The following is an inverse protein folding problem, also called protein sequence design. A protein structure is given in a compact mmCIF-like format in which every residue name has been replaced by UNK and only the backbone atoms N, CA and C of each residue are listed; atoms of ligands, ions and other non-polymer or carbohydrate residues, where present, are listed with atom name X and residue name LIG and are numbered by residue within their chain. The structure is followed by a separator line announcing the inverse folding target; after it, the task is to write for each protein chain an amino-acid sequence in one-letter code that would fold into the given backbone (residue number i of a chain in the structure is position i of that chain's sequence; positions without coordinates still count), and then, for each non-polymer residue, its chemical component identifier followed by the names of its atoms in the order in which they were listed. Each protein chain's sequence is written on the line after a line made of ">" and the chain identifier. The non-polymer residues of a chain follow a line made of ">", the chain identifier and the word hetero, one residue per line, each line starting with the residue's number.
data_IF_428485963867
#
_entry.id   IF_428485963867
#
_cell.length_a   1.000
_cell.length_b   1.000
_cell.length_c   1.000
_cell.angle_alpha   90.00
_cell.angle_beta   90.00
_cell.angle_gamma   90.00
#
_symmetry.space_group_name_H-M   'P 1'
#
loop_
_entity.id
_entity.type
_entity.pdbx_description
1 polymer ?
#
# COMPACT_ATOMS: atom_id res chain seq x y z
N UNK A 1 7.24 3.77 17.69
CA UNK A 1 6.86 3.64 16.44
C UNK A 1 5.33 2.90 16.94
N UNK A 2 3.94 3.85 17.07
CA UNK A 2 2.61 2.75 17.05
C UNK A 2 1.97 2.33 15.65
N UNK A 3 1.51 1.35 15.75
CA UNK A 3 1.38 0.91 14.57
C UNK A 3 -0.34 -0.01 14.36
N UNK A 4 -1.40 0.93 13.94
CA UNK A 4 -2.65 -0.06 13.82
C UNK A 4 -2.92 -0.87 12.50
N UNK A 5 -3.21 -1.84 13.15
CA UNK A 5 -3.95 -3.07 11.92
C UNK A 5 -2.37 -4.27 11.55
N UNK A 6 -1.72 -4.54 12.82
CA UNK A 6 -0.71 -5.26 12.63
C UNK A 6 -1.09 -6.69 12.60
N UNK A 7 -2.37 -7.04 12.83
CA UNK A 7 -3.10 -8.56 12.93
C UNK A 7 -3.79 -8.62 11.94
N UNK A 8 -4.51 -10.16 11.87
CA UNK A 8 -5.48 -10.48 11.05
C UNK A 8 -7.29 -10.07 11.88
N UNK A 9 -7.18 -9.02 12.39
CA UNK A 9 -8.03 -8.53 13.30
C UNK A 9 -9.09 -7.72 12.66
N UNK A 10 -8.82 -7.65 10.80
CA UNK A 10 -9.79 -6.79 9.76
C UNK A 10 -9.42 -6.08 9.70
N UNK A 11 -10.33 -4.91 8.87
CA UNK A 11 -9.98 -4.03 8.57
C UNK A 11 -9.98 -2.69 9.38
N UNK A 12 -9.03 -1.74 9.81
CA UNK A 12 -9.13 -1.12 10.85
C UNK A 12 -9.73 0.13 10.68
N UNK A 13 -10.05 0.94 9.27
CA UNK A 13 -11.12 2.22 8.66
C UNK A 13 -12.36 1.69 9.05
N UNK A 14 -12.62 0.48 9.09
CA UNK A 14 -14.31 0.18 9.93
C UNK A 14 -14.45 0.74 11.22
N UNK A 15 -13.73 1.19 12.37
CA UNK A 15 -13.19 1.74 13.42
C UNK A 15 -12.48 2.80 13.33
N UNK A 16 -12.93 3.89 12.75
CA UNK A 16 -11.99 5.28 12.25
C UNK A 16 -12.24 5.86 13.29
N UNK A 17 -13.82 6.27 13.81
CA UNK A 17 -13.88 6.88 14.95
C UNK A 17 -12.99 6.69 15.97
N UNK A 18 -12.76 5.19 16.62
CA UNK A 18 -12.51 4.73 17.77
C UNK A 18 -10.56 5.33 17.71
N UNK A 19 -10.29 4.95 16.29
CA UNK A 19 -8.87 5.03 15.95
C UNK A 19 -8.49 7.02 16.11
N UNK A 20 -9.35 7.58 15.59
CA UNK A 20 -8.92 8.86 15.46
C UNK A 20 -9.39 9.82 16.75
N UNK A 21 -9.85 9.08 18.08
CA UNK A 21 -10.01 9.21 19.27
C UNK A 21 -8.65 9.01 19.78
N UNK A 22 -7.84 7.47 19.69
CA UNK A 22 -6.82 7.28 20.36
C UNK A 22 -5.85 8.13 19.67
N UNK A 23 -5.78 8.30 18.39
CA UNK A 23 -4.61 9.32 17.80
C UNK A 23 -4.15 10.39 18.93
N UNK A 24 -6.24 11.15 18.70
CA UNK A 24 -6.38 12.30 19.35
C UNK A 24 -5.59 12.35 20.80
N UNK A 25 -5.81 11.34 21.84
CA UNK A 25 -5.14 10.78 22.96
C UNK A 25 -4.05 11.05 22.89
N UNK A 26 -3.40 10.06 22.01
CA UNK A 26 -1.56 9.90 22.16
C UNK A 26 -1.23 11.33 22.21
N UNK A 27 -1.56 12.18 20.77
CA UNK A 27 -0.91 12.81 20.55
C UNK A 27 -0.53 14.72 21.77
N UNK A 28 -1.92 14.84 22.26
CA UNK A 28 -1.84 14.98 23.77
C UNK A 28 -1.43 14.45 24.38
N UNK A 29 -0.82 13.11 24.92
CA UNK A 29 0.16 13.27 25.45
C UNK A 29 1.73 12.96 25.20
N UNK A 30 1.71 12.90 23.89
CA UNK A 30 3.11 13.34 23.66
C UNK A 30 3.05 13.57 21.95
N UNK A 31 4.09 14.86 21.44
CA UNK A 31 4.51 14.90 19.78
C UNK A 31 5.30 14.05 19.24
N UNK A 32 6.09 13.06 19.95
CA UNK A 32 7.40 12.18 19.61
C UNK A 32 6.30 10.61 19.35
N UNK A 33 7.38 10.60 17.74
CA UNK A 33 6.91 9.19 17.57
C UNK A 33 5.89 9.13 16.61
N UNK A 34 6.12 8.15 15.51
CA UNK A 34 5.32 7.96 14.29
C UNK A 34 4.38 7.07 14.87
N UNK A 35 2.93 7.53 14.80
CA UNK A 35 1.88 6.94 14.03
C UNK A 35 1.26 6.29 12.74
N UNK A 36 1.32 4.77 12.98
CA UNK A 36 1.36 4.39 11.27
C UNK A 36 -0.18 3.09 11.64
N UNK A 37 -0.47 3.18 10.22
CA UNK A 37 -2.26 2.73 9.92
C UNK A 37 -1.34 1.82 8.64
N UNK A 38 -1.91 0.13 9.33
CA UNK A 38 -2.20 -0.81 7.91
C UNK A 38 -3.47 -0.85 7.54
N UNK A 39 -3.61 -1.07 6.00
CA UNK A 39 -4.94 -0.94 5.90
C UNK A 39 -5.57 -1.46 4.49
N UNK A 40 -6.30 -1.81 4.30
CA UNK A 40 -6.61 -1.69 2.45
C UNK A 40 -6.92 -0.36 2.02
N UNK A 41 -7.17 0.58 2.76
CA UNK A 41 -7.30 1.68 2.33
C UNK A 41 -8.66 2.21 1.74
N UNK A 42 -9.44 1.69 1.95
CA UNK A 42 -10.83 1.80 1.17
C UNK A 42 -11.61 2.64 1.72
N UNK A 43 -11.47 3.58 2.84
CA UNK A 43 -12.40 4.73 3.21
C UNK A 43 -11.34 5.97 2.99
N UNK A 44 -10.65 7.33 2.25
CA UNK A 44 -9.88 7.68 2.07
C UNK A 44 -10.28 9.58 3.16
N UNK A 45 -11.28 9.41 2.88
CA UNK A 45 -12.48 10.35 3.96
C UNK A 45 -12.05 10.17 5.11
N UNK A 46 -12.00 8.81 5.90
CA UNK A 46 -12.05 8.53 7.11
C UNK A 46 -10.10 8.66 7.26
N UNK A 47 -9.50 8.09 6.24
CA UNK A 47 -8.04 8.48 6.29
C UNK A 47 -7.39 10.20 6.32
N UNK A 48 -8.40 10.64 5.70
CA UNK A 48 -7.76 12.16 5.93
C UNK A 48 -8.39 12.65 7.42
N UNK A 49 -9.19 12.24 8.27
CA UNK A 49 -9.53 12.72 9.20
C UNK A 49 -8.11 12.32 10.20
N UNK A 50 -7.95 11.36 10.36
CA UNK A 50 -7.12 10.53 10.78
C UNK A 50 -5.81 11.08 10.71
N UNK A 51 -5.40 12.10 9.44
CA UNK A 51 -4.23 12.58 9.23
C UNK A 51 -4.55 14.03 10.01
N UNK A 52 -5.69 14.37 10.23
CA UNK A 52 -5.59 15.78 10.98
C UNK A 52 -5.63 15.76 12.62
N UNK A 53 -6.01 13.68 13.13
CA UNK A 53 -5.50 13.89 14.05
C UNK A 53 -4.30 13.74 14.30
N UNK A 54 -3.21 13.25 13.52
CA UNK A 54 -2.03 12.78 13.94
C UNK A 54 -1.27 11.71 13.36
N UNK A 55 -2.17 11.33 12.64
CA UNK A 55 -1.84 9.91 11.54
C UNK A 55 -0.54 10.14 10.79
N UNK A 56 0.61 9.77 11.05
CA UNK A 56 2.05 10.13 9.90
C UNK A 56 1.77 8.92 8.99
N UNK A 57 1.55 8.10 9.26
CA UNK A 57 1.95 6.83 7.97
C UNK A 57 1.02 6.03 7.59
N UNK A 58 1.02 5.25 6.36
CA UNK A 58 -0.09 4.54 5.72
C UNK A 58 1.13 3.03 5.21
N UNK A 59 0.70 2.45 5.01
CA UNK A 59 0.53 1.13 4.50
C UNK A 59 -0.50 0.55 4.11
N UNK A 60 -0.75 0.97 2.77
CA UNK A 60 -1.94 -0.05 2.05
C UNK A 60 -1.06 -1.40 1.24
N UNK A 61 -2.52 -2.16 1.58
CA UNK A 61 -2.22 -3.48 1.16
C UNK A 61 -2.53 -3.89 -0.66
N UNK A 62 -1.75 -4.20 -1.26
CA UNK A 62 -1.60 -4.33 -2.89
C UNK A 62 -1.13 -5.72 -3.42
N UNK A 63 -1.59 -6.01 -4.03
CA UNK A 63 -1.87 -7.70 -4.91
C UNK A 63 -1.01 -6.91 -6.60
N UNK A 64 -1.67 -5.84 -6.87
CA UNK A 64 -1.53 -5.51 -8.40
C UNK A 64 -1.60 -4.11 -8.16
N UNK A 65 -0.65 -3.52 -9.25
CA UNK A 65 -1.10 -1.88 -9.22
C UNK A 65 -1.74 -1.86 -10.70
N UNK A 66 -2.65 -2.92 -11.35
CA UNK A 66 -3.64 -3.35 -12.56
C UNK A 66 -5.07 -3.31 -11.39
N UNK A 67 -6.20 -2.54 -11.71
CA UNK A 67 -7.11 -2.34 -10.91
C UNK A 67 -8.26 -3.72 -11.08
N UNK A 68 -8.04 -4.16 -12.24
CA UNK A 68 -8.59 -6.02 -12.77
C UNK A 68 -7.86 -7.09 -11.46
N UNK A 69 -7.09 -6.74 -11.25
CA UNK A 69 -6.31 -7.88 -10.91
C UNK A 69 -6.44 -7.46 -9.07
N UNK A 70 -6.37 -6.16 -8.98
CA UNK A 70 -6.34 -5.72 -7.44
C UNK A 70 -8.43 -6.50 -6.63
N UNK A 71 -8.78 -5.98 -7.86
CA UNK A 71 -10.53 -6.19 -7.81
C UNK A 71 -11.12 -7.85 -7.93
N UNK A 72 -10.20 -8.28 -8.35
CA UNK A 72 -10.27 -9.72 -8.55
C UNK A 72 -9.52 -10.38 -6.97
N UNK A 73 -8.62 -10.44 -6.95
CA UNK A 73 -7.91 -10.77 -5.18
C UNK A 73 -9.02 -10.19 -3.94
N UNK A 74 -9.23 -9.10 -3.97
CA UNK A 74 -9.21 -8.20 -2.61
C UNK A 74 -10.93 -8.62 -2.86
N UNK A 75 -11.63 -8.60 -3.57
CA UNK A 75 -13.22 -8.76 -3.94
C UNK A 75 -13.72 -7.83 -3.02
N UNK A 76 -13.43 -6.45 -3.47
CA UNK A 76 -14.24 -5.12 -1.90
C UNK A 76 -15.36 -4.88 -2.58
N UNK A 77 -15.98 -4.59 -1.31
CA UNK A 77 -17.52 -4.03 -1.40
C UNK A 77 -17.80 -3.07 -0.88
N UNK A 78 -18.16 -2.36 -1.90
CA UNK A 78 -18.13 -0.52 -1.74
C UNK A 78 -17.04 0.28 -1.49
N UNK A 79 -16.22 -0.43 -1.92
CA UNK A 79 -15.14 0.39 -2.46
C UNK A 79 -14.16 0.21 -3.95
N UNK A 80 -13.00 0.29 -4.33
CA UNK A 80 -11.97 0.31 -5.49
C UNK A 80 -10.43 0.38 -5.64
N UNK A 81 -10.22 -0.66 -6.43
CA UNK A 81 -8.49 0.34 -6.67
C UNK A 81 -8.33 1.66 -6.00
N UNK A 82 -9.17 2.64 -6.96
CA UNK A 82 -9.29 4.03 -6.74
C UNK A 82 -9.63 4.76 -5.32
N UNK A 83 -10.37 3.81 -4.38
CA UNK A 83 -10.51 4.27 -2.71
C UNK A 83 -8.66 4.21 -2.60
N UNK A 84 -8.03 2.79 -2.42
CA UNK A 84 -6.76 2.75 -2.31
C UNK A 84 -5.88 3.39 -2.67
N UNK A 85 -5.62 3.92 -3.98
CA UNK A 85 -5.34 4.84 -4.37
C UNK A 85 -5.01 6.29 -3.75
N UNK A 86 -6.58 6.96 -3.58
CA UNK A 86 -6.82 7.95 -3.14
C UNK A 86 -6.58 7.83 -1.63
N UNK A 87 -6.59 6.59 -0.78
CA UNK A 87 -6.00 6.55 0.44
C UNK A 87 -4.61 7.03 0.67
N UNK A 88 -3.56 6.65 -0.39
CA UNK A 88 -2.22 7.21 -0.52
C UNK A 88 -2.38 8.45 -0.76
N UNK A 89 -2.62 8.78 -1.46
CA UNK A 89 -2.79 10.39 -2.11
C UNK A 89 -2.99 11.42 -0.91
N UNK A 90 -4.47 10.91 -0.17
CA UNK A 90 -4.77 11.93 0.72
C UNK A 90 -3.38 11.85 1.85
N UNK A 91 -2.59 11.03 2.41
CA UNK A 91 -1.45 11.12 3.84
C UNK A 91 -0.18 11.72 3.30
N UNK A 92 -0.04 11.74 1.83
CA UNK A 92 1.02 12.74 0.93
C UNK A 92 0.79 13.82 0.70
N UNK A 93 -0.57 14.30 0.57
CA UNK A 93 -1.33 15.70 0.80
C UNK A 93 -1.21 16.21 1.97
N UNK A 94 -1.04 15.52 3.10
CA UNK A 94 -1.04 15.86 4.30
C UNK A 94 0.35 15.85 5.15
N UNK A 95 1.29 15.96 4.22
CA UNK A 95 2.82 15.54 4.02
C UNK A 95 3.29 14.08 5.46
N UNK A 96 2.44 13.04 5.02
CA UNK A 96 2.42 11.89 6.07
C UNK A 96 3.53 11.02 4.84
N UNK A 97 3.74 9.85 5.54
CA UNK A 97 4.86 9.09 5.11
C UNK A 97 3.77 7.59 4.08
N UNK A 98 3.62 7.39 2.85
CA UNK A 98 2.97 6.71 2.29
C UNK A 98 3.86 5.07 1.69
N UNK A 99 3.07 4.20 2.10
CA UNK A 99 3.88 2.62 1.61
C UNK A 99 2.75 1.82 1.15
N UNK A 100 3.49 0.60 0.08
CA UNK A 100 2.36 0.05 -0.11
C UNK A 100 3.02 -1.70 0.57
N UNK A 101 2.18 -2.42 0.87
CA UNK A 101 2.68 -3.92 1.12
C UNK A 101 2.43 -4.72 -0.50
N UNK A 102 3.54 -4.59 -1.58
CA UNK A 102 3.36 -4.95 -2.54
C UNK A 102 3.52 -6.73 -2.68
N UNK A 103 2.42 -7.48 -3.29
CA UNK A 103 2.72 -8.99 -3.50
C UNK A 103 3.95 -9.01 -4.66
N UNK A 104 4.85 -9.87 -4.74
CA UNK A 104 6.07 -10.21 -5.75
C UNK A 104 5.73 -12.00 -6.10
N UNK A 105 5.31 -12.11 -7.17
CA UNK A 105 5.09 -13.21 -8.01
C UNK A 105 5.95 -13.22 -9.39
N UNK A 106 6.99 -14.06 -9.11
CA UNK A 106 7.81 -13.98 -10.49
C UNK A 106 6.62 -14.35 -11.30
N UNK A 107 7.05 -13.92 -13.25
CA UNK A 107 5.81 -14.45 -14.10
C UNK A 107 5.09 -13.44 -14.26
N UNK A 108 4.48 -12.62 -13.21
CA UNK A 108 3.11 -12.07 -13.05
C UNK A 108 3.70 -10.34 -12.53
N UNK A 109 4.58 -10.21 -11.40
CA UNK A 109 4.91 -8.97 -10.96
C UNK A 109 5.23 -8.28 -11.90
N UNK A 110 6.71 -8.94 -12.45
CA UNK A 110 7.38 -8.49 -13.43
C UNK A 110 7.12 -8.23 -14.93
N UNK A 111 5.80 -8.28 -15.15
CA UNK A 111 5.00 -8.62 -16.55
C UNK A 111 5.02 -6.92 -16.94
N UNK A 112 6.04 -6.56 -18.23
CA UNK A 112 5.70 -5.16 -18.66
C UNK A 112 4.56 -4.20 -18.38
N UNK A 113 3.13 -5.20 -18.61
CA UNK A 113 2.05 -4.52 -17.92
C UNK A 113 1.61 -3.55 -16.80
N UNK A 114 2.37 -4.99 -15.77
CA UNK A 114 2.61 -4.60 -13.98
C UNK A 114 3.38 -3.36 -13.57
N UNK A 115 4.57 -3.56 -14.33
CA UNK A 115 5.32 -2.14 -14.24
C UNK A 115 5.15 -0.93 -14.56
N UNK A 116 4.19 -1.27 -16.00
CA UNK A 116 3.34 0.70 -16.35
C UNK A 116 2.29 0.80 -15.45
N UNK A 117 1.78 -0.20 -14.75
CA UNK A 117 0.43 -0.08 -14.28
C UNK A 117 1.80 0.87 -12.53
N UNK A 118 2.32 -0.11 -12.11
CA UNK A 118 3.13 0.28 -11.05
C UNK A 118 3.56 1.76 -10.96
N UNK A 119 4.63 1.67 -12.04
CA UNK A 119 5.20 3.16 -12.67
C UNK A 119 4.13 4.36 -12.47
N UNK A 120 3.00 4.28 -12.93
CA UNK A 120 2.21 5.03 -13.05
C UNK A 120 1.48 5.52 -11.16
N UNK A 121 1.17 4.37 -10.65
CA UNK A 121 0.65 4.53 -9.36
C UNK A 121 1.83 5.30 -8.55
N UNK A 122 3.17 4.89 -8.94
CA UNK A 122 4.21 5.44 -7.62
C UNK A 122 4.19 6.95 -8.13
N UNK A 123 4.25 7.63 -9.56
CA UNK A 123 4.21 8.90 -10.41
C UNK A 123 3.20 9.57 -9.49
N UNK A 124 1.70 9.02 -9.72
CA UNK A 124 0.50 9.94 -9.35
C UNK A 124 0.30 9.93 -7.87
N UNK A 125 1.06 9.02 -7.10
CA UNK A 125 0.55 9.33 -5.47
C UNK A 125 1.74 9.38 -4.63
N UNK A 126 2.86 9.79 -5.22
CA UNK A 126 4.75 10.00 -4.43
C UNK A 126 5.14 9.10 -3.55
N UNK A 127 4.43 7.95 -4.08
CA UNK A 127 4.71 6.90 -2.36
C UNK A 127 6.24 7.03 -2.32
N UNK A 128 6.20 6.90 -1.21
CA UNK A 128 7.77 6.95 -0.42
C UNK A 128 8.69 5.54 -0.07
N UNK A 129 7.86 4.41 0.14
CA UNK A 129 8.27 2.99 -0.21
C UNK A 129 7.16 1.77 -0.85
N UNK A 130 7.79 0.61 -0.81
CA UNK A 130 7.21 -0.42 -1.38
C UNK A 130 7.88 -1.70 -0.68
N UNK A 131 7.31 -2.12 0.45
CA UNK A 131 7.42 -3.64 0.63
C UNK A 131 7.26 -4.64 -0.06
N UNK A 132 8.29 -4.91 -0.55
CA UNK A 132 7.87 -6.11 -1.86
C UNK A 132 7.85 -7.24 -0.86
N UNK A 133 7.04 -8.14 -0.75
CA UNK A 133 6.49 -9.48 -0.21
C UNK A 133 6.77 -10.21 -0.95
N UNK A 134 7.17 -11.76 -0.76
CA UNK A 134 6.82 -12.44 -1.74
C UNK A 134 5.27 -13.15 -1.05
N UNK A 135 4.77 -13.63 -2.89
CA UNK A 135 3.12 -14.69 -2.69
C UNK A 135 3.54 -15.29 -1.23
N UNK A 136 2.61 -15.34 -0.22
CA UNK A 136 2.47 -16.01 0.93
C UNK A 136 1.14 -17.21 0.77
N UNK A 137 0.86 -17.29 -0.08
CA UNK A 137 -0.43 -17.73 -0.12
C UNK A 137 -0.33 -19.29 -1.54
N UNK A 138 -0.98 -19.94 -1.74
CA UNK A 138 -1.22 -20.89 -2.74
C UNK A 138 -1.33 -19.98 -4.42
N UNK A 139 0.02 -20.53 -4.71
CA UNK A 139 0.41 -19.86 -6.16
C UNK A 139 -0.61 -20.31 -7.24
N UNK A 140 -1.38 -21.74 -7.29
CA UNK A 140 -1.96 -21.87 -8.15
C UNK A 140 -3.31 -21.23 -7.60
N UNK A 141 -3.76 -21.73 -6.78
CA UNK A 141 -5.11 -20.66 -6.22
C UNK A 141 -5.10 -19.08 -6.64
N UNK A 142 -4.23 -18.79 -6.57
CA UNK A 142 -3.72 -17.25 -6.95
C UNK A 142 -3.67 -17.03 -8.24
N UNK A 143 -3.00 -18.04 -9.29
CA UNK A 143 -3.71 -17.84 -10.63
C UNK A 143 -4.47 -18.23 -11.61
N UNK A 144 -5.31 -19.23 -10.56
CA UNK A 144 -6.51 -19.67 -11.11
C UNK A 144 -7.49 -18.49 -11.03
N UNK A 145 -7.36 -17.75 -10.08
CA UNK A 145 -8.29 -16.70 -9.40
C UNK A 145 -8.36 -15.49 -10.03
N UNK A 146 -6.92 -15.48 -10.16
CA UNK A 146 -6.85 -13.92 -10.79
C UNK A 146 -6.64 -14.42 -12.91
N UNK A 147 -6.29 -15.36 -13.86
CA UNK A 147 -6.34 -15.69 -14.31
C UNK A 147 -5.42 -14.87 -15.23
N UNK A 148 -3.99 -14.27 -14.79
CA UNK A 148 -3.19 -13.75 -15.71
C UNK A 148 -3.02 -13.94 -17.19
N UNK A 149 -2.40 -12.94 -17.86
CA UNK A 149 -2.28 -13.37 -19.25
C UNK A 149 -0.44 -13.66 -18.96
N UNK A 150 -0.26 -14.87 -18.91
CA UNK A 150 1.27 -15.67 -18.50
C UNK A 150 2.06 -15.89 -19.87
N UNK A 151 1.66 -15.04 -21.38
CA UNK A 151 2.40 -14.98 -22.37
C UNK A 151 3.16 -13.66 -22.35
N UNK A 152 2.46 -12.83 -21.20
CA UNK A 152 3.29 -11.12 -21.85
C UNK A 152 4.25 -12.11 -20.95
N UNK A 153 5.57 -11.38 -22.30
CA UNK A 153 6.96 -11.36 -21.54
C UNK A 153 7.77 -11.00 -20.65
N UNK A 154 7.97 -11.38 -19.23
CA UNK A 154 8.61 -10.78 -18.23
C UNK A 154 10.16 -10.42 -18.61
N UNK A 155 10.15 -9.18 -17.40
CA UNK A 155 11.30 -8.62 -17.98
C UNK A 155 12.31 -9.07 -16.44
N UNK A 156 11.91 -10.16 -15.46
CA UNK A 156 13.09 -10.36 -14.56
C UNK A 156 12.76 -9.06 -13.12
N UNK A 157 12.79 -9.85 -12.02
CA UNK A 157 12.07 -9.28 -10.65
C UNK A 157 13.69 -8.18 -10.36
N UNK A 158 15.03 -8.89 -10.69
CA UNK A 158 16.01 -7.90 -10.31
C UNK A 158 16.29 -6.57 -11.28
N UNK A 159 15.38 -6.85 -12.78
CA UNK A 159 15.78 -6.20 -13.59
C UNK A 159 14.32 -5.29 -13.27
N UNK A 160 13.08 -5.60 -12.68
CA UNK A 160 12.32 -4.47 -12.21
C UNK A 160 12.89 -3.78 -11.13
N UNK A 161 13.44 -4.11 -10.38
CA UNK A 161 14.27 -3.39 -9.34
C UNK A 161 14.77 -2.30 -9.55
N UNK A 162 16.06 -2.64 -10.53
CA UNK A 162 16.73 -1.95 -11.09
C UNK A 162 15.89 -0.73 -11.68
N UNK A 163 15.08 -0.70 -12.46
CA UNK A 163 14.40 0.05 -13.00
C UNK A 163 13.58 1.11 -12.34
N UNK A 164 13.08 0.53 -11.07
CA UNK A 164 12.49 1.14 -9.71
C UNK A 164 13.34 1.93 -9.42
N UNK A 165 14.63 1.92 -9.21
CA UNK A 165 15.57 2.59 -8.55
C UNK A 165 16.44 3.74 -9.26
N UNK A 166 16.08 3.29 -10.86
CA UNK A 166 16.46 4.42 -11.61
C UNK A 166 15.73 5.69 -11.87
N UNK A 167 14.22 4.95 -12.14
CA UNK A 167 13.55 5.98 -12.63
C UNK A 167 12.55 7.00 -11.15
N UNK A 168 13.05 6.18 -9.85
CA UNK A 168 12.34 6.63 -9.22
C UNK A 168 13.58 6.57 -7.79
N UNK A 169 14.73 7.15 -7.93
CA UNK A 169 15.56 7.35 -6.64
C UNK A 169 15.08 7.57 -5.14
N UNK A 170 14.22 8.56 -5.14
CA UNK A 170 13.67 8.84 -3.89
C UNK A 170 12.64 7.71 -3.20
N UNK A 171 11.91 6.77 -3.90
CA UNK A 171 11.66 5.66 -3.59
C UNK A 171 12.20 4.87 -2.90
N UNK A 172 11.91 4.39 -1.83
CA UNK A 172 12.55 3.45 -1.06
C UNK A 172 12.05 1.78 -0.83
N UNK A 173 12.72 0.77 -1.00
CA UNK A 173 12.46 -0.24 -1.48
C UNK A 173 13.02 -1.22 0.09
N UNK A 174 11.99 -1.91 0.92
CA UNK A 174 12.37 -1.93 2.06
C UNK A 174 11.49 -3.49 2.65
N UNK A 175 11.73 -3.81 3.82
CA UNK A 175 10.76 -4.63 4.52
C UNK A 175 10.21 -3.76 5.65
N UNK A 176 10.59 -2.76 6.43
CA UNK A 176 9.90 -1.71 7.32
C UNK A 176 10.25 -0.43 7.13
N UNK A 177 8.79 0.32 7.27
CA UNK A 177 8.78 1.58 7.23
C UNK A 177 10.17 2.20 8.45
N UNK A 178 10.67 3.17 7.33
CA UNK A 178 11.71 3.34 8.38
C UNK A 178 11.03 4.70 9.69
N UNK A 179 12.01 4.82 10.68
CA UNK A 179 11.14 6.12 11.89
C UNK A 179 10.88 6.99 10.97
N UNK A 180 10.00 8.15 11.40
CA UNK A 180 10.15 9.74 11.04
C UNK A 180 10.65 10.48 12.21
N UNK A 181 11.54 11.63 11.60
CA UNK A 181 12.17 11.99 12.94
C UNK A 181 11.28 12.84 12.83
#
# INVERSE_FOLDING_TARGET
>A
MVSFGQGCEGEPLLQAQTLEASIRIMRKATGRGTINLNTNGSLPDAVEKLCRAGLQSIRVSMNSARPEYYEKYFRPKGYSFEHARRSISVVKMNGGFASINYFVLPGFTDQKSEWNALRKLISETRLDLIQMRNLNIDPDWYLDELRPDLSEKEIGIQRLISQIRDEFPDLRLGYFNPPLD
#
